data_IF_171844303618
#
_entry.id   IF_171844303618
#
_cell.length_a   1.000
_cell.length_b   1.000
_cell.length_c   1.000
_cell.angle_alpha   90.00
_cell.angle_beta   90.00
_cell.angle_gamma   90.00
#
_symmetry.space_group_name_H-M   'P 1'
#
loop_
_entity.id
_entity.type
_entity.pdbx_description
1 polymer ?
#
# COMPACT_ATOMS: atom_id res chain seq x y z
N UNK A 1 12.81 -4.27 -6.51
CA UNK A 1 11.98 -5.19 -5.31
C UNK A 1 12.66 -4.65 -3.71
N UNK A 2 11.80 -4.99 -3.07
CA UNK A 2 13.05 -5.22 -1.69
C UNK A 2 12.43 -7.07 -1.19
N UNK A 3 14.11 -7.03 -0.82
CA UNK A 3 14.05 -9.16 -0.50
C UNK A 3 12.44 -9.30 0.19
N UNK A 4 12.87 -8.53 1.44
CA UNK A 4 12.05 -9.38 2.53
C UNK A 4 10.54 -9.12 2.16
N UNK A 5 10.07 -8.39 1.13
CA UNK A 5 8.62 -8.26 0.62
C UNK A 5 8.37 -9.77 -0.30
N UNK A 6 8.90 -9.28 -1.16
CA UNK A 6 9.34 -10.76 -2.11
C UNK A 6 9.47 -12.13 -1.72
N UNK A 7 10.28 -12.37 -0.56
CA UNK A 7 9.92 -13.74 0.55
C UNK A 7 9.01 -14.16 0.77
N UNK A 8 7.91 -12.83 1.65
CA UNK A 8 6.90 -13.10 2.08
C UNK A 8 5.60 -13.32 1.21
N UNK A 9 5.75 -12.42 -0.10
CA UNK A 9 4.83 -12.70 -1.26
C UNK A 9 4.77 -14.42 -1.73
N UNK A 10 6.11 -14.90 -1.66
CA UNK A 10 6.66 -16.04 -2.57
C UNK A 10 6.00 -17.07 -1.92
N UNK A 11 6.40 -16.92 0.07
CA UNK A 11 5.86 -17.61 0.88
C UNK A 11 3.87 -17.94 0.99
N UNK A 12 3.51 -16.61 0.91
CA UNK A 12 2.30 -16.75 0.71
C UNK A 12 1.72 -17.66 -0.71
N UNK A 13 2.39 -17.35 -1.88
CA UNK A 13 2.13 -17.70 -2.86
C UNK A 13 1.87 -19.76 -2.90
N UNK A 14 3.05 -19.78 -1.98
CA UNK A 14 3.12 -21.42 -2.24
C UNK A 14 2.18 -22.11 -1.29
N UNK A 15 1.72 -21.11 -0.01
CA UNK A 15 1.02 -21.79 0.73
C UNK A 15 -0.79 -21.58 0.22
N UNK A 16 -0.98 -20.71 -1.13
CA UNK A 16 -1.90 -20.55 -1.40
C UNK A 16 -3.07 -19.45 -0.50
N UNK A 17 -2.17 -18.72 0.11
CA UNK A 17 -3.23 -17.94 1.68
C UNK A 17 -2.81 -16.70 1.20
N UNK A 18 -3.95 -16.21 1.13
CA UNK A 18 -3.66 -14.60 0.82
C UNK A 18 -4.33 -13.31 2.13
N UNK A 19 -3.47 -13.64 2.86
CA UNK A 19 -3.28 -13.00 4.13
C UNK A 19 -2.54 -11.31 3.74
N UNK A 20 -3.12 -10.45 5.12
CA UNK A 20 -2.17 -9.13 4.86
C UNK A 20 -1.04 -9.02 5.08
N UNK A 21 -0.32 -8.92 3.67
CA UNK A 21 1.20 -8.46 3.64
C UNK A 21 1.56 -7.26 4.79
N UNK A 22 2.00 -6.64 5.68
CA UNK A 22 2.40 -5.56 6.25
C UNK A 22 3.97 -4.77 5.82
N UNK A 23 3.49 -3.91 4.70
CA UNK A 23 5.12 -3.50 4.52
C UNK A 23 4.99 -1.77 4.75
N UNK A 24 6.84 -1.85 4.63
CA UNK A 24 7.16 -0.61 5.11
C UNK A 24 7.58 0.24 3.39
N UNK A 25 8.16 -0.87 2.98
CA UNK A 25 8.65 -0.64 1.76
C UNK A 25 7.77 -0.29 0.28
N UNK A 26 7.55 0.85 0.23
CA UNK A 26 6.81 1.95 -0.23
C UNK A 26 7.46 2.40 -1.78
N UNK A 27 8.84 1.77 -1.89
CA UNK A 27 9.42 2.44 -3.14
C UNK A 27 9.78 1.01 -3.85
N UNK A 28 9.38 -0.32 -3.60
CA UNK A 28 9.10 -1.52 -4.39
C UNK A 28 8.12 -1.51 -5.29
N UNK A 29 8.47 -1.50 -6.48
CA UNK A 29 7.35 -1.73 -7.58
C UNK A 29 6.67 -3.39 -7.68
N UNK A 30 5.31 -3.25 -7.96
CA UNK A 30 4.53 -4.63 -8.12
C UNK A 30 4.95 -5.18 -9.41
N UNK A 31 4.80 -6.52 -8.55
CA UNK A 31 5.16 -7.43 -9.52
C UNK A 31 3.86 -8.64 -10.15
N UNK A 32 3.42 -9.04 -11.55
CA UNK A 32 2.72 -9.86 -11.79
C UNK A 32 2.36 -11.13 -10.11
N UNK A 33 3.61 -11.47 -9.50
CA UNK A 33 3.21 -12.50 -8.28
C UNK A 33 2.41 -11.68 -6.98
N UNK A 34 2.31 -10.78 -7.57
CA UNK A 34 1.63 -9.45 -6.34
C UNK A 34 -0.17 -9.71 -6.74
N UNK A 35 -0.48 -10.19 -7.44
CA UNK A 35 -1.52 -10.05 -7.77
C UNK A 35 -2.86 -10.76 -7.10
N UNK A 36 -4.14 -10.22 -6.50
CA UNK A 36 -4.80 -10.67 -5.63
C UNK A 36 -4.17 -10.85 -3.95
N UNK A 37 -3.08 -10.36 -3.90
CA UNK A 37 -2.83 -9.97 -2.68
C UNK A 37 -3.24 -8.93 -1.92
N UNK A 38 -3.30 -8.30 -0.70
CA UNK A 38 -3.73 -7.18 -0.22
C UNK A 38 -2.31 -6.82 0.73
N UNK A 39 -1.66 -5.51 0.13
CA UNK A 39 -0.77 -4.85 0.79
C UNK A 39 -1.21 -4.30 1.31
N UNK A 40 -0.67 -4.19 3.11
CA UNK A 40 -0.73 -3.01 4.12
C UNK A 40 0.40 -2.18 3.72
N UNK A 41 0.32 -0.87 3.30
CA UNK A 41 1.59 0.11 3.21
C UNK A 41 1.58 0.91 4.02
N UNK A 42 2.66 1.15 4.68
CA UNK A 42 2.81 2.20 5.80
C UNK A 42 2.88 3.34 4.94
N UNK A 43 2.59 4.91 5.03
CA UNK A 43 1.85 5.97 4.95
C UNK A 43 2.06 6.81 5.70
N UNK A 44 3.47 6.88 7.11
CA UNK A 44 3.82 7.71 7.60
C UNK A 44 2.77 7.82 9.21
N UNK A 45 1.72 7.21 9.42
CA UNK A 45 1.10 6.80 10.52
C UNK A 45 0.65 5.10 10.95
N UNK A 46 -0.44 5.17 9.43
CA UNK A 46 -0.81 3.90 9.45
C UNK A 46 -0.41 2.92 8.11
N UNK A 47 -0.84 1.56 8.46
CA UNK A 47 -0.67 1.27 7.50
C UNK A 47 -2.20 1.18 6.71
N UNK A 48 -1.70 1.27 5.22
CA UNK A 48 -3.26 1.54 4.55
C UNK A 48 -3.21 0.08 3.85
N UNK A 49 -4.48 -0.80 3.55
CA UNK A 49 -5.11 -1.61 2.90
C UNK A 49 -4.84 -1.34 1.28
N UNK A 50 -3.96 -1.99 0.79
CA UNK A 50 -3.91 -1.94 -0.94
C UNK A 50 -4.33 -3.53 -1.89
N UNK A 51 -5.81 -3.46 -2.27
CA UNK A 51 -5.76 -4.57 -2.92
C UNK A 51 -4.72 -4.72 -4.39
N UNK A 52 -4.16 -5.75 -4.89
CA UNK A 52 -3.61 -6.15 -6.11
C UNK A 52 -3.94 -6.42 -6.93
N UNK A 53 -4.30 -5.05 -8.16
CA UNK A 53 -4.89 -5.79 -9.56
C UNK A 53 -4.15 -5.32 -10.77
N UNK A 54 -3.93 -6.28 -11.78
CA UNK A 54 -3.43 -6.67 -12.68
C UNK A 54 -2.79 -5.16 -13.34
N UNK A 55 -3.96 -3.74 -13.30
CA UNK A 55 -3.46 -2.65 -13.88
C UNK A 55 -2.45 -1.79 -12.88
N UNK A 56 -2.40 -2.38 -12.42
CA UNK A 56 -1.34 -1.87 -11.08
C UNK A 56 0.28 -2.25 -11.18
N UNK A 57 0.51 -3.41 -12.26
CA UNK A 57 2.03 -3.73 -12.38
C UNK A 57 2.64 -2.97 -12.92
N UNK A 58 3.95 -2.30 -12.54
CA UNK A 58 4.76 -1.71 -13.07
C UNK A 58 5.07 -0.19 -12.27
N UNK A 59 3.95 -0.01 -11.17
CA UNK A 59 3.59 1.26 -10.53
C UNK A 59 4.06 0.93 -9.39
N UNK A 60 4.91 1.47 -8.10
CA UNK A 60 5.44 1.75 -7.18
C UNK A 60 4.08 1.67 -5.97
N UNK A 61 4.33 1.23 -4.96
CA UNK A 61 3.58 0.78 -4.02
C UNK A 61 3.29 2.40 -3.06
N UNK A 62 4.13 3.14 -3.06
CA UNK A 62 3.95 4.11 -2.27
C UNK A 62 3.15 4.95 -3.53
N UNK A 63 2.66 4.59 -4.32
CA UNK A 63 1.40 5.27 -5.44
C UNK A 63 0.33 5.03 -4.63
N UNK A 64 -0.22 4.59 -4.15
CA UNK A 64 -1.24 3.80 -3.63
C UNK A 64 -1.75 4.56 -2.00
N UNK A 65 -0.83 4.79 -1.75
CA UNK A 65 -0.40 5.58 0.15
C UNK A 65 -0.14 6.96 0.08
N UNK A 66 -1.31 7.76 0.41
CA UNK A 66 -1.16 8.92 0.02
C UNK A 66 -0.49 9.44 1.64
N UNK A 67 1.00 10.01 1.62
CA UNK A 67 1.22 10.81 2.91
C UNK A 67 0.92 11.91 3.49
N UNK A 68 0.51 12.60 3.26
CA UNK A 68 -0.32 13.72 3.25
C UNK A 68 -1.68 13.84 2.82
N UNK A 69 -2.60 14.42 3.75
CA UNK A 69 -3.88 14.59 3.48
C UNK A 69 -4.21 16.01 3.17
N UNK A 70 -4.18 16.23 1.69
CA UNK A 70 -4.36 18.19 1.39
C UNK A 70 -5.82 17.95 1.31
N UNK A 71 -6.39 18.71 2.72
CA UNK A 71 -7.50 18.94 3.15
C UNK A 71 -8.34 20.56 1.61
N UNK A 72 -7.84 21.26 1.76
CA UNK A 72 -8.40 22.44 0.60
C UNK A 72 -7.25 23.79 0.49
N UNK A 73 -6.82 24.43 -0.44
CA UNK A 73 -6.22 25.50 -0.59
C UNK A 73 -6.90 26.36 0.21
N UNK A 74 -6.70 27.15 1.70
CA UNK A 74 -7.93 27.89 2.68
C UNK A 74 -8.92 28.91 2.28
N UNK A 75 -9.65 28.37 2.21
CA UNK A 75 -11.06 29.35 2.43
C UNK A 75 -11.93 28.49 3.16
N UNK A 76 -11.72 29.14 4.21
CA UNK A 76 -12.85 29.29 5.17
C UNK A 76 -12.51 28.36 6.52
N UNK A 77 -12.06 28.92 7.41
CA UNK A 77 -11.74 28.10 8.87
C UNK A 77 -13.14 27.54 9.73
N UNK A 78 -13.76 26.48 9.08
CA UNK A 78 -14.92 25.57 10.06
C UNK A 78 -14.06 25.02 11.11
N UNK A 79 -13.64 25.40 11.98
CA UNK A 79 -13.26 25.40 13.37
C UNK A 79 -14.58 25.01 13.82
N UNK A 80 -14.93 23.54 14.13
CA UNK A 80 -15.16 22.82 15.79
C UNK A 80 -16.55 23.89 16.37
N UNK A 81 -17.92 23.68 16.09
CA UNK A 81 -18.57 23.34 16.97
C UNK A 81 -17.93 22.41 17.89
N UNK A 82 -17.84 22.57 18.99
CA UNK A 82 -17.57 21.58 20.19
C UNK A 82 -18.99 21.14 20.73
#
# INVERSE_FOLDING_TARGET
MDDHLQKKVDAQNEKGTKNVIKTWSRRSMIVPDMIGHTIAVHDGRKHVPVFVTDAMIGHKLGEFAPTRTFRSHVKEDRRSRR
#
